data_IF_260815650837
#
_entry.id   IF_260815650837
#
_cell.length_a   1.000
_cell.length_b   1.000
_cell.length_c   1.000
_cell.angle_alpha   90.00
_cell.angle_beta   90.00
_cell.angle_gamma   90.00
#
_symmetry.space_group_name_H-M   'P 1'
#
loop_
_entity.id
_entity.type
_entity.pdbx_description
1 polymer ?
#
# COMPACT_ATOMS: atom_id res chain seq x y z
N UNK A 1 -17.05 -10.53 -40.45
CA UNK A 1 -17.95 -10.11 -39.15
C UNK A 1 -16.96 -9.33 -38.33
N UNK A 2 -17.18 -7.79 -38.06
CA UNK A 2 -16.13 -7.57 -37.65
C UNK A 2 -16.12 -6.72 -35.93
N UNK A 3 -16.06 -7.92 -34.83
CA UNK A 3 -16.11 -7.51 -33.72
C UNK A 3 -15.40 -6.20 -33.23
N UNK A 4 -16.44 -5.51 -32.93
CA UNK A 4 -16.14 -4.24 -32.25
C UNK A 4 -16.29 -4.27 -30.49
N UNK A 5 -14.57 -4.36 -30.01
CA UNK A 5 -14.66 -4.41 -28.89
C UNK A 5 -15.06 -3.18 -28.30
N UNK A 6 -16.37 -2.92 -27.63
CA UNK A 6 -16.00 -1.54 -26.36
C UNK A 6 -14.98 -1.87 -25.45
N UNK A 7 -13.93 -0.96 -25.38
CA UNK A 7 -13.26 -0.74 -24.46
C UNK A 7 -14.28 0.29 -23.32
N UNK A 8 -14.94 0.16 -22.41
CA UNK A 8 -15.29 0.61 -21.55
C UNK A 8 -14.39 1.25 -20.60
N UNK A 9 -13.86 2.70 -21.09
CA UNK A 9 -13.38 3.48 -20.04
C UNK A 9 -14.15 3.42 -18.64
N UNK A 10 -13.64 2.67 -17.68
CA UNK A 10 -14.01 2.81 -16.32
C UNK A 10 -13.22 4.10 -15.77
N UNK A 11 -14.64 5.06 -15.13
CA UNK A 11 -13.75 6.31 -14.89
C UNK A 11 -12.74 5.78 -13.33
N UNK A 12 -11.47 6.06 -13.02
CA UNK A 12 -11.28 5.85 -12.08
C UNK A 12 -12.03 6.71 -10.66
N UNK A 13 -12.17 5.71 -9.69
CA UNK A 13 -13.01 6.08 -8.50
C UNK A 13 -11.97 7.30 -7.60
N UNK A 14 -10.78 6.76 -8.07
CA UNK A 14 -10.27 8.31 -7.09
C UNK A 14 -9.71 9.51 -7.71
N UNK A 15 -10.13 9.60 -8.82
CA UNK A 15 -9.62 10.89 -9.91
C UNK A 15 -9.91 12.42 -9.02
N UNK A 16 -11.11 12.57 -8.41
CA UNK A 16 -11.99 13.63 -7.27
C UNK A 16 -10.82 13.15 -6.31
N UNK A 17 -10.57 12.20 -5.70
CA UNK A 17 -9.87 12.17 -4.57
C UNK A 17 -8.62 12.75 -4.72
N UNK A 18 -8.18 12.33 -5.70
CA UNK A 18 -6.18 12.96 -5.45
C UNK A 18 -6.49 14.45 -6.18
N UNK A 19 -7.70 15.36 -6.17
CA UNK A 19 -7.67 16.57 -6.00
C UNK A 19 -7.80 17.52 -4.89
N UNK A 20 -8.29 16.33 -4.02
CA UNK A 20 -8.94 17.08 -2.35
C UNK A 20 -7.56 16.04 -1.71
N UNK A 21 -6.70 16.79 -1.04
CA UNK A 21 -5.78 16.60 0.45
C UNK A 21 -6.31 15.82 1.37
N UNK A 22 -7.71 16.26 1.59
CA UNK A 22 -8.13 15.33 3.15
C UNK A 22 -9.03 13.97 2.32
N UNK A 23 -8.60 13.85 0.81
CA UNK A 23 -9.48 12.56 0.98
C UNK A 23 -8.45 11.15 1.10
N UNK A 24 -8.62 10.02 1.65
CA UNK A 24 -8.26 9.12 2.58
C UNK A 24 -8.34 8.24 1.03
N UNK A 25 -7.32 7.79 0.70
CA UNK A 25 -7.15 6.32 -0.15
C UNK A 25 -6.16 6.16 -0.33
N UNK A 26 -6.34 4.44 -0.41
CA UNK A 26 -4.75 3.40 -1.65
C UNK A 26 -5.29 2.84 -2.53
N UNK A 27 -4.71 2.37 -3.11
CA UNK A 27 -4.82 2.22 -4.86
C UNK A 27 -3.64 1.16 -4.96
N UNK A 28 -3.85 -0.08 -5.62
CA UNK A 28 -2.36 -0.57 -6.51
C UNK A 28 -3.14 -1.62 -7.05
N UNK A 29 -2.45 -2.32 -7.96
CA UNK A 29 -2.59 -3.84 -8.73
C UNK A 29 -1.87 -4.28 -8.58
N UNK A 30 -2.26 -5.99 -8.05
CA UNK A 30 -1.68 -6.87 -7.63
C UNK A 30 -2.17 -8.37 -8.78
N UNK A 31 -0.74 -8.41 -9.36
CA UNK A 31 -0.72 -9.07 -10.72
C UNK A 31 -1.48 -8.52 -11.92
N UNK A 32 -1.40 -7.34 -11.60
CA UNK A 32 -2.49 -6.23 -13.12
C UNK A 32 -4.18 -6.37 -12.47
N UNK A 33 -4.26 -7.11 -11.39
CA UNK A 33 -5.66 -6.81 -11.06
C UNK A 33 -5.48 -6.30 -9.88
N UNK A 34 -6.77 -4.68 -10.15
CA UNK A 34 -7.13 -3.81 -8.98
C UNK A 34 -7.52 -4.37 -7.51
N UNK A 35 -6.58 -3.97 -6.58
CA UNK A 35 -6.52 -4.19 -5.28
C UNK A 35 -7.01 -2.66 -4.24
N UNK A 36 -8.06 -2.77 -3.57
CA UNK A 36 -8.14 -1.50 -2.35
C UNK A 36 -8.70 -2.67 -1.15
N UNK A 37 -7.60 -1.55 -0.30
CA UNK A 37 -8.50 -1.81 1.33
C UNK A 37 -10.08 -1.88 1.89
N UNK A 38 -10.11 -2.80 2.34
CA UNK A 38 -11.30 -3.26 3.17
C UNK A 38 -11.93 -3.51 4.22
N UNK A 39 -12.73 -2.96 4.80
CA UNK A 39 -12.98 -3.13 6.29
C UNK A 39 -14.59 -4.02 6.83
N UNK A 40 -14.33 -5.09 7.13
CA UNK A 40 -15.14 -5.74 7.89
C UNK A 40 -16.04 -5.05 9.15
N UNK A 41 -17.07 -4.42 8.97
CA UNK A 41 -17.71 -3.18 9.89
C UNK A 41 -19.07 -3.26 9.51
N UNK A 42 -19.81 -3.10 10.90
CA UNK A 42 -21.19 -2.92 10.69
C UNK A 42 -20.88 -1.27 11.10
N UNK A 43 -21.79 -0.65 9.76
CA UNK A 43 -21.52 1.20 10.14
C UNK A 43 -22.18 2.14 11.42
N UNK A 44 -22.68 0.98 12.27
CA UNK A 44 -23.15 1.89 13.27
C UNK A 44 -22.22 1.32 14.76
N UNK A 45 -21.16 1.26 14.83
CA UNK A 45 -20.34 0.46 16.05
C UNK A 45 -18.53 1.29 15.32
N UNK A 46 -18.49 2.56 15.52
CA UNK A 46 -17.16 2.90 15.05
C UNK A 46 -16.22 2.36 14.19
N UNK A 47 -16.39 3.54 12.92
CA UNK A 47 -16.09 2.90 12.06
C UNK A 47 -14.76 2.33 11.53
N UNK A 48 -14.51 1.35 10.67
CA UNK A 48 -13.26 0.53 10.52
C UNK A 48 -12.64 0.90 9.69
N UNK A 49 -10.84 1.28 10.05
CA UNK A 49 -10.16 2.00 9.14
C UNK A 49 -9.02 0.97 8.88
N UNK A 50 -9.15 0.71 7.68
CA UNK A 50 -8.59 -0.79 7.09
C UNK A 50 -6.71 0.42 6.81
N UNK A 51 -6.67 1.20 7.28
CA UNK A 51 -5.26 1.21 7.08
C UNK A 51 -4.52 1.96 9.31
N UNK A 52 -3.33 1.91 8.97
CA UNK A 52 -2.79 2.03 10.31
C UNK A 52 -1.40 1.99 9.86
N UNK A 53 -1.44 3.84 10.05
CA UNK A 53 0.03 4.35 9.24
C UNK A 53 0.77 5.31 10.69
N UNK A 54 1.85 4.78 11.16
CA UNK A 54 2.63 5.34 11.88
C UNK A 54 4.23 6.23 11.84
N UNK A 55 4.02 7.46 12.32
CA UNK A 55 5.49 8.43 11.76
C UNK A 55 6.05 8.38 12.92
N UNK A 56 7.48 8.14 13.32
CA UNK A 56 8.18 7.97 14.04
C UNK A 56 9.08 9.48 13.68
N UNK A 57 8.78 10.25 13.72
CA UNK A 57 9.14 11.83 13.79
C UNK A 57 10.11 12.35 15.05
N UNK A 58 9.80 11.91 16.14
CA UNK A 58 11.24 12.50 17.38
C UNK A 58 11.68 11.55 17.45
N UNK A 59 12.04 9.75 17.13
CA UNK A 59 12.49 8.82 17.07
C UNK A 59 13.62 8.54 16.19
N UNK A 60 13.46 7.77 14.87
CA UNK A 60 13.72 7.73 14.15
C UNK A 60 13.67 7.82 12.76
N UNK A 61 12.67 8.92 12.63
CA UNK A 61 11.70 9.33 11.71
C UNK A 61 10.97 8.33 10.52
N UNK A 62 11.16 7.06 10.81
CA UNK A 62 10.57 6.11 10.27
C UNK A 62 9.19 6.33 9.79
N UNK A 63 9.03 5.36 9.26
CA UNK A 63 7.36 5.08 8.80
C UNK A 63 6.83 3.73 9.02
N UNK A 64 5.98 3.25 9.30
CA UNK A 64 5.06 2.12 9.09
C UNK A 64 3.79 1.94 9.13
N UNK A 65 3.28 1.23 7.84
CA UNK A 65 2.06 1.44 7.58
C UNK A 65 1.47 -0.15 7.22
N UNK A 66 0.20 -0.35 8.16
CA UNK A 66 -0.31 -1.41 7.86
C UNK A 66 -1.94 -1.31 6.86
N UNK A 67 -1.99 -1.79 5.61
CA UNK A 67 -3.43 -1.80 4.75
C UNK A 67 -3.75 -3.21 4.56
N UNK A 68 -5.01 -3.06 5.18
CA UNK A 68 -6.08 -4.36 5.62
C UNK A 68 -6.82 -4.57 4.15
N UNK A 69 -7.10 -5.62 3.43
CA UNK A 69 -8.53 -5.84 3.22
C UNK A 69 -9.28 -7.20 3.35
N UNK A 70 -9.76 -7.04 4.57
CA UNK A 70 -10.05 -7.68 5.67
C UNK A 70 -11.39 -8.57 4.61
N UNK A 71 -11.93 -8.44 3.75
CA UNK A 71 -12.32 -9.20 3.19
C UNK A 71 -12.06 -10.35 2.80
N UNK A 72 -11.14 -10.50 1.61
CA UNK A 72 -9.72 -11.30 1.16
C UNK A 72 -8.94 -11.64 2.58
N UNK A 73 -8.69 -11.40 3.45
CA UNK A 73 -7.64 -11.59 4.73
C UNK A 73 -6.55 -10.99 4.05
N UNK A 74 -6.45 -10.34 3.16
CA UNK A 74 -5.10 -9.79 2.27
C UNK A 74 -4.62 -8.69 3.28
N UNK A 75 -3.65 -8.46 3.51
CA UNK A 75 -2.83 -7.00 3.89
C UNK A 75 -1.16 -6.66 3.28
N UNK A 76 -1.19 -5.64 3.14
CA UNK A 76 0.14 -4.57 3.09
C UNK A 76 0.73 -4.02 4.31
N UNK A 77 2.40 -4.90 4.41
CA UNK A 77 3.38 -3.86 5.52
C UNK A 77 4.04 -3.33 4.41
N UNK A 78 4.67 -1.51 4.94
CA UNK A 78 5.30 -1.15 4.64
C UNK A 78 6.35 -0.61 5.46
N UNK A 79 7.47 -0.56 5.77
CA UNK A 79 8.61 -0.26 6.87
C UNK A 79 9.92 0.56 6.32
N UNK A 80 10.10 1.70 6.55
CA UNK A 80 10.85 2.47 6.32
C UNK A 80 12.20 2.38 7.74
N UNK A 81 13.21 1.56 7.99
CA UNK A 81 13.95 1.63 9.01
C UNK A 81 15.77 2.06 8.75
N UNK A 82 16.06 2.90 9.76
CA UNK A 82 17.55 3.57 9.50
C UNK A 82 17.92 4.43 8.76
N UNK A 83 16.31 5.02 7.50
CA UNK A 83 16.82 6.41 6.92
C UNK A 83 15.27 7.04 7.34
N UNK A 84 15.67 8.74 7.97
CA UNK A 84 14.14 9.04 7.87
C UNK A 84 13.56 9.66 6.60
N UNK A 85 12.28 9.22 6.63
CA UNK A 85 11.41 9.61 5.90
C UNK A 85 11.73 11.41 4.96
N UNK A 86 11.61 10.90 3.79
CA UNK A 86 11.83 12.93 3.06
C UNK A 86 10.72 12.53 1.81
N UNK A 87 10.80 13.62 1.65
CA UNK A 87 10.22 13.90 -0.24
C UNK A 87 10.65 13.29 -1.17
N UNK A 88 10.18 12.50 -1.93
CA UNK A 88 11.25 11.57 -3.23
C UNK A 88 11.17 10.16 -2.94
N UNK A 89 12.59 9.67 -3.03
CA UNK A 89 12.65 8.45 -3.15
C UNK A 89 12.85 7.69 -1.54
N UNK A 90 12.00 6.48 -1.17
CA UNK A 90 12.99 6.43 0.07
C UNK A 90 12.84 4.90 0.32
N UNK A 91 14.09 3.95 0.67
CA UNK A 91 14.18 2.67 0.66
C UNK A 91 13.20 2.23 2.20
N UNK A 92 12.66 0.70 1.14
CA UNK A 92 11.63 0.09 1.93
C UNK A 92 12.85 -1.00 2.60
N UNK A 93 12.45 -1.28 3.96
CA UNK A 93 13.10 -2.07 4.88
C UNK A 93 12.78 -3.75 4.89
N UNK A 94 13.97 -4.42 4.83
CA UNK A 94 13.76 -5.88 4.70
C UNK A 94 14.32 -6.79 5.62
N UNK A 95 13.04 -7.15 6.30
CA UNK A 95 13.20 -8.51 7.21
C UNK A 95 12.41 -9.43 7.55
N UNK A 96 12.36 -10.33 7.20
CA UNK A 96 11.62 -11.60 7.63
C UNK A 96 10.64 -11.80 8.50
N UNK A 97 10.81 -11.07 9.59
CA UNK A 97 9.88 -10.80 10.58
C UNK A 97 8.78 -9.55 10.98
N UNK A 98 9.31 -7.94 10.30
CA UNK A 98 9.19 -6.82 10.47
C UNK A 98 9.71 -6.08 8.85
N UNK A 99 9.67 -6.76 7.49
CA UNK A 99 10.00 -6.12 6.60
C UNK A 99 8.94 -5.84 5.62
N UNK A 100 8.87 -4.74 4.54
CA UNK A 100 7.96 -4.74 3.65
C UNK A 100 7.14 -5.88 2.74
N UNK A 101 6.04 -6.08 2.79
CA UNK A 101 5.43 -7.55 2.75
C UNK A 101 3.78 -7.48 1.86
N UNK A 102 3.65 -7.75 1.13
CA UNK A 102 2.26 -8.55 0.77
C UNK A 102 1.91 -10.00 1.33
N UNK A 103 0.64 -9.94 2.00
CA UNK A 103 0.55 -11.47 2.13
C UNK A 103 -0.93 -11.40 1.79
N UNK A 104 -1.42 -12.36 0.48
CA UNK A 104 -2.68 -13.07 0.06
C UNK A 104 -3.73 -13.11 0.59
N UNK A 105 -3.31 -14.21 2.20
CA UNK A 105 -4.77 -14.39 3.07
C UNK A 105 -4.56 -15.82 2.60
N UNK A 106 -3.91 -16.61 1.65
CA UNK A 106 -4.42 -17.78 2.21
C UNK A 106 -3.54 -18.62 2.97
N UNK A 107 -4.45 -19.68 3.46
CA UNK A 107 -3.87 -20.98 5.04
C UNK A 107 -2.62 -22.05 4.30
N UNK A 108 -2.63 -21.66 3.12
CA UNK A 108 -0.93 -22.79 2.70
C UNK A 108 0.13 -22.21 3.01
N UNK A 109 0.65 -21.47 4.22
CA UNK A 109 2.10 -21.42 4.61
C UNK A 109 2.53 -20.44 3.71
N UNK A 110 2.36 -19.83 2.31
CA UNK A 110 3.23 -19.59 1.27
C UNK A 110 2.22 -18.36 1.11
N UNK A 111 1.84 -17.40 1.81
CA UNK A 111 0.78 -16.50 1.62
C UNK A 111 1.71 -15.17 1.93
N UNK A 112 2.93 -15.71 2.24
CA UNK A 112 3.90 -13.85 2.96
C UNK A 112 4.61 -13.66 2.02
N UNK A 113 4.66 -12.53 0.74
CA UNK A 113 5.60 -12.01 -0.17
C UNK A 113 6.26 -11.18 0.30
N UNK A 114 7.47 -11.49 0.50
CA UNK A 114 8.44 -10.23 0.82
C UNK A 114 8.72 -9.30 -0.28
N UNK A 115 9.56 -8.23 -0.04
CA UNK A 115 9.82 -7.19 -0.94
C UNK A 115 11.59 -7.77 -1.98
N UNK A 116 11.14 -8.40 -3.05
CA UNK A 116 12.19 -8.65 -3.72
C UNK A 116 13.46 -7.51 -4.14
N UNK A 117 14.25 -7.16 -3.44
CA UNK A 117 15.83 -6.70 -3.57
C UNK A 117 16.23 -6.45 -5.06
N UNK A 118 16.57 -7.57 -5.14
CA UNK A 118 17.03 -8.00 -6.57
C UNK A 118 16.37 -6.83 -7.46
N UNK A 119 14.97 -7.07 -7.63
CA UNK A 119 14.40 -6.52 -8.54
C UNK A 119 14.29 -4.78 -8.33
N UNK A 120 14.20 -3.88 -9.42
CA UNK A 120 13.61 -2.62 -8.89
C UNK A 120 12.14 -2.24 -8.55
N UNK A 121 12.45 -1.78 -7.44
CA UNK A 121 11.24 -1.01 -6.32
C UNK A 121 11.21 0.31 -6.50
N UNK A 122 9.84 1.20 -5.88
CA UNK A 122 9.98 2.31 -5.68
C UNK A 122 9.04 2.37 -4.74
N UNK A 123 9.39 3.33 -3.53
CA UNK A 123 8.50 4.21 -2.77
C UNK A 123 8.87 5.32 -2.71
N UNK A 124 7.93 6.18 -3.14
CA UNK A 124 8.31 7.40 -3.63
C UNK A 124 6.79 8.43 -2.81
N UNK A 125 7.79 9.17 -1.75
CA UNK A 125 6.58 10.19 -1.02
C UNK A 125 6.61 11.86 -1.74
N UNK A 126 5.10 11.72 -2.33
CA UNK A 126 5.19 13.15 -2.89
C UNK A 126 4.65 14.15 -1.58
N UNK A 127 3.98 14.20 -0.94
CA UNK A 127 3.59 15.24 0.32
C UNK A 127 4.09 14.46 1.67
N UNK A 128 4.68 15.19 2.88
CA UNK A 128 4.03 14.93 3.78
C UNK A 128 3.86 16.60 4.45
N UNK A 129 2.38 16.74 5.08
CA UNK A 129 1.56 17.37 5.88
C UNK A 129 1.50 16.82 7.25
N UNK A 130 2.62 18.13 7.55
CA UNK A 130 2.81 18.17 9.49
C UNK A 130 1.83 19.15 9.89
N UNK A 131 0.56 19.50 9.31
CA UNK A 131 -0.26 20.04 10.11
C UNK A 131 -1.71 19.75 9.91
N UNK A 132 -2.11 18.84 8.95
CA UNK A 132 -3.40 17.96 8.70
C UNK A 132 -2.80 16.77 9.01
N UNK A 133 -1.59 16.10 9.38
CA UNK A 133 -1.25 14.50 9.83
C UNK A 133 -1.28 13.68 8.16
N UNK A 134 -1.11 13.95 7.31
CA UNK A 134 -1.54 13.27 5.70
C UNK A 134 -0.02 12.48 5.06
N UNK A 135 0.03 11.85 5.22
CA UNK A 135 1.47 11.27 3.78
C UNK A 135 0.97 10.61 2.49
N UNK A 136 1.50 11.32 1.44
CA UNK A 136 1.02 11.00 -0.29
C UNK A 136 2.36 10.14 -0.69
N UNK A 137 1.78 9.37 -1.70
CA UNK A 137 2.93 8.57 -2.18
C UNK A 137 2.64 7.92 -3.50
N UNK A 138 3.67 6.96 -4.06
CA UNK A 138 3.47 6.10 -4.86
C UNK A 138 4.41 4.97 -4.55
N UNK A 139 4.26 4.33 -5.13
CA UNK A 139 4.73 2.56 -4.81
C UNK A 139 4.88 1.38 -5.44
N UNK A 140 5.94 0.73 -6.30
CA UNK A 140 5.79 -0.17 -7.11
C UNK A 140 6.93 -1.61 -6.59
N UNK A 141 6.38 -2.55 -6.53
CA UNK A 141 7.78 -3.71 -6.13
C UNK A 141 6.92 -5.07 -6.53
N UNK A 142 8.21 -5.85 -6.35
CA UNK A 142 7.60 -7.54 -6.81
C UNK A 142 8.18 -8.25 -5.27
N UNK A 143 7.51 -9.05 -5.31
CA UNK A 143 7.62 -10.21 -3.75
C UNK A 143 8.39 -11.58 -4.20
N UNK A 144 9.10 -11.86 -3.14
CA UNK A 144 8.79 -13.33 -3.50
C UNK A 144 8.33 -13.74 -1.80
N UNK A 145 7.52 -15.44 -2.21
CA UNK A 145 7.53 -16.15 -1.11
C UNK A 145 8.84 -17.39 -0.71
N UNK A 146 8.24 -18.47 0.46
CA UNK A 146 9.16 -19.01 0.26
C UNK A 146 9.07 -20.74 -0.18
N UNK A 147 8.20 -20.63 -1.10
CA UNK A 147 7.61 -21.23 -1.88
C UNK A 147 8.12 -21.19 -3.53
N UNK A 148 8.77 -20.11 -3.95
CA UNK A 148 9.41 -20.00 -4.74
C UNK A 148 8.34 -18.91 -5.94
N UNK A 149 7.02 -18.83 -5.44
CA UNK A 149 6.03 -18.07 -6.14
C UNK A 149 6.45 -16.33 -5.62
N UNK A 150 5.82 -15.66 -6.94
CA UNK A 150 6.17 -14.05 -7.34
C UNK A 150 5.12 -13.40 -7.32
N UNK A 151 4.95 -12.23 -6.77
CA UNK A 151 3.91 -11.48 -6.89
C UNK A 151 4.16 -9.93 -7.34
N UNK A 152 3.79 -9.39 -8.23
CA UNK A 152 3.94 -8.37 -8.46
C UNK A 152 3.09 -7.14 -8.37
N UNK A 153 3.42 -6.00 -7.13
CA UNK A 153 2.30 -4.79 -6.76
C UNK A 153 3.42 -3.87 -8.22
N UNK A 154 2.29 -3.20 -8.72
CA UNK A 154 2.16 -2.13 -9.79
C UNK A 154 0.94 -1.25 -9.58
N UNK A 155 1.45 0.38 -10.32
CA UNK A 155 0.20 1.48 -10.00
C UNK A 155 0.18 1.76 -8.63
N UNK A 156 0.66 1.60 -7.76
CA UNK A 156 0.26 2.02 -6.24
C UNK A 156 0.12 3.51 -5.72
N UNK A 157 -0.65 3.52 -5.28
CA UNK A 157 -0.71 5.48 -4.73
C UNK A 157 -1.64 5.20 -3.65
N UNK A 158 -1.36 6.37 -2.67
CA UNK A 158 -1.83 6.40 -1.82
C UNK A 158 -1.22 7.51 -1.29
N UNK A 159 -3.04 7.98 -0.20
CA UNK A 159 -3.25 9.63 0.37
C UNK A 159 -3.95 9.18 1.97
N UNK A 160 -2.95 9.09 2.94
CA UNK A 160 -3.43 8.30 4.19
C UNK A 160 -3.17 9.16 5.51
N UNK A 161 -3.71 9.21 6.02
CA UNK A 161 -3.66 9.98 7.86
C UNK A 161 -1.97 9.45 8.37
N UNK A 162 -1.77 9.96 9.40
CA UNK A 162 -0.71 9.37 9.56
C UNK A 162 -0.80 9.54 11.27
N UNK A 163 -0.25 8.88 12.54
CA UNK A 163 -0.16 9.13 13.34
C UNK A 163 1.59 9.09 14.07
N UNK A 164 2.10 9.86 15.16
CA UNK A 164 3.11 9.93 16.10
C UNK A 164 2.83 9.01 17.09
#
# INVERSE_FOLDING_TARGET
MMTFTFFSCEKDPYEDCRKDPTCEYFTCKVNGVRWEPQCKGEPFFGGCTPWDVQYYRKTSGNIEMHIKNQNAGQNFAFLTRNEKLRIGDNKLHIDEFYGTFFSDGSDNGCNIFVLDTISPYSFHILKIDTIKYYLMGTFEFKGNNDCGDQVAITDGEFNLPYRF
#
